data_IF_781939696109
#
_entry.id   IF_781939696109
#
_cell.length_a   1.000
_cell.length_b   1.000
_cell.length_c   1.000
_cell.angle_alpha   90.00
_cell.angle_beta   90.00
_cell.angle_gamma   90.00
#
_symmetry.space_group_name_H-M   'P 1'
#
loop_
_entity.id
_entity.type
_entity.pdbx_description
1 polymer ?
#
# COMPACT_ATOMS: atom_id res chain seq x y z
N UNK A 1 -11.86 0.42 -25.29
CA UNK A 1 -11.42 -0.63 -25.74
C UNK A 1 -9.62 0.12 -25.05
N UNK A 2 -8.96 -0.51 -23.89
CA UNK A 2 -7.82 -0.22 -23.54
C UNK A 2 -6.92 -0.48 -25.07
N UNK A 3 -5.77 0.22 -25.37
CA UNK A 3 -4.96 -0.32 -26.39
C UNK A 3 -3.96 -1.90 -25.51
N UNK A 4 -3.93 -2.55 -26.50
CA UNK A 4 -2.99 -3.75 -25.99
C UNK A 4 -1.93 -2.64 -25.61
N UNK A 5 -1.59 -3.23 -24.28
CA UNK A 5 0.31 -2.40 -23.56
C UNK A 5 1.07 -3.29 -24.34
N UNK A 6 1.78 -2.49 -25.53
CA UNK A 6 3.16 -3.09 -25.80
C UNK A 6 4.02 -3.18 -25.11
N UNK A 7 4.65 -3.97 -24.45
CA UNK A 7 5.31 -3.92 -23.27
C UNK A 7 6.63 -3.64 -23.68
N UNK A 8 7.24 -3.77 -24.91
CA UNK A 8 8.28 -3.02 -25.68
C UNK A 8 8.66 -1.44 -25.60
N UNK A 9 7.13 -1.62 -25.83
CA UNK A 9 7.21 0.33 -25.80
C UNK A 9 7.20 1.00 -24.25
N UNK A 10 6.86 0.19 -23.30
CA UNK A 10 6.24 0.58 -21.64
C UNK A 10 7.67 0.73 -20.82
N UNK A 11 7.95 2.48 -20.73
CA UNK A 11 8.83 2.89 -20.36
C UNK A 11 8.70 2.33 -19.09
N UNK A 12 10.38 2.05 -18.61
CA UNK A 12 10.65 1.51 -17.33
C UNK A 12 10.31 2.47 -15.74
N UNK A 13 10.50 3.82 -16.19
CA UNK A 13 9.78 4.95 -15.26
C UNK A 13 8.07 5.18 -15.08
N UNK A 14 7.57 4.54 -15.74
CA UNK A 14 6.01 4.23 -15.32
C UNK A 14 5.44 3.42 -14.48
N UNK A 15 6.78 2.81 -13.68
CA UNK A 15 6.53 1.76 -12.85
C UNK A 15 7.03 2.43 -11.66
N UNK A 16 6.30 2.58 -10.21
CA UNK A 16 6.42 2.95 -9.62
C UNK A 16 7.47 2.48 -8.12
N UNK A 17 8.20 1.27 -8.52
CA UNK A 17 9.05 0.55 -8.11
C UNK A 17 10.47 1.34 -8.60
N UNK A 18 10.52 1.73 -10.13
CA UNK A 18 12.00 2.10 -10.92
C UNK A 18 11.94 3.62 -10.40
N UNK A 19 10.85 4.14 -9.77
CA UNK A 19 10.62 5.50 -9.13
C UNK A 19 11.48 5.54 -8.14
N UNK A 20 10.77 4.51 -7.42
CA UNK A 20 11.76 4.61 -5.80
C UNK A 20 13.26 3.92 -5.50
N UNK A 21 13.63 3.25 -6.65
CA UNK A 21 14.70 2.72 -6.79
C UNK A 21 16.00 4.39 -7.81
N UNK A 22 15.20 4.65 -8.92
CA UNK A 22 15.91 6.04 -9.08
C UNK A 22 15.92 7.32 -7.87
N UNK A 23 15.04 7.49 -7.40
CA UNK A 23 14.85 8.27 -5.42
C UNK A 23 16.14 7.80 -4.95
N UNK A 24 16.52 6.54 -4.58
CA UNK A 24 17.79 5.73 -3.90
C UNK A 24 19.20 6.65 -4.63
N UNK A 25 19.36 5.98 -6.29
CA UNK A 25 20.12 6.42 -6.92
C UNK A 25 20.36 7.77 -6.84
N UNK A 26 19.58 8.97 -7.05
CA UNK A 26 19.78 10.32 -6.54
C UNK A 26 20.75 10.63 -5.13
N UNK A 27 19.44 10.06 -4.13
CA UNK A 27 19.94 10.05 -2.89
C UNK A 27 21.72 10.06 -2.69
N UNK A 28 22.22 8.50 -3.70
CA UNK A 28 23.79 8.19 -3.12
C UNK A 28 23.99 9.23 -3.88
N UNK A 29 24.35 9.77 -4.99
CA UNK A 29 24.69 10.53 -6.15
C UNK A 29 25.20 12.13 -5.84
N UNK A 30 23.79 12.93 -5.01
CA UNK A 30 23.58 14.01 -4.73
C UNK A 30 22.88 14.42 -3.51
N UNK A 31 23.14 13.64 -2.57
CA UNK A 31 22.29 13.79 -1.02
C UNK A 31 20.53 14.03 -1.05
N UNK A 32 20.27 13.94 -2.33
CA UNK A 32 18.83 14.49 -2.06
C UNK A 32 18.27 13.15 -2.82
N UNK A 33 16.72 12.73 -2.20
CA UNK A 33 16.17 11.87 -2.68
C UNK A 33 14.76 12.67 -2.46
N UNK A 34 14.06 12.77 -3.94
CA UNK A 34 12.72 13.96 -4.12
C UNK A 34 11.78 12.48 -4.15
N UNK A 35 12.11 11.08 -4.31
CA UNK A 35 10.85 10.27 -4.32
C UNK A 35 10.71 9.30 -2.93
N UNK A 36 9.93 9.67 -1.65
CA UNK A 36 10.00 9.20 -0.87
C UNK A 36 8.41 9.75 -0.63
N UNK A 37 7.82 8.60 -1.63
CA UNK A 37 6.56 8.99 -1.62
C UNK A 37 5.49 7.83 -0.76
N UNK A 38 4.43 8.23 -0.34
CA UNK A 38 3.45 7.54 0.50
C UNK A 38 2.51 7.09 -0.67
N UNK A 39 1.91 5.43 -0.38
CA UNK A 39 0.92 5.14 -1.57
C UNK A 39 -0.16 5.02 -1.12
N UNK A 40 -1.38 4.99 -2.03
CA UNK A 40 -2.64 5.03 -1.78
C UNK A 40 -3.49 3.80 -2.74
N UNK A 41 -4.36 3.59 -2.56
CA UNK A 41 -4.96 3.08 -3.99
C UNK A 41 -6.46 3.98 -4.23
N UNK A 42 -7.25 3.48 -5.17
CA UNK A 42 -8.62 4.09 -5.44
C UNK A 42 -9.36 3.45 -6.37
N UNK A 43 -10.45 3.61 -6.56
CA UNK A 43 -11.56 2.62 -7.78
C UNK A 43 -11.45 3.30 -8.56
N UNK A 44 -11.21 5.17 -8.75
CA UNK A 44 -10.73 5.60 -9.86
C UNK A 44 -12.63 5.60 -10.35
N UNK A 45 -13.43 6.23 -9.32
CA UNK A 45 -14.67 6.55 -9.89
C UNK A 45 -14.71 7.37 -9.92
N UNK A 46 -15.70 7.54 -11.34
CA UNK A 46 -15.93 8.69 -11.48
C UNK A 46 -17.62 9.47 -11.92
N UNK A 47 -18.47 8.64 -10.77
CA UNK A 47 -19.73 8.89 -10.62
C UNK A 47 -20.18 9.94 -9.33
N UNK A 48 -18.63 10.79 -8.87
CA UNK A 48 -19.67 11.81 -7.84
C UNK A 48 -20.15 10.92 -6.65
N UNK A 49 -20.07 9.99 -6.85
CA UNK A 49 -20.23 9.32 -5.39
C UNK A 49 -19.13 8.86 -4.34
N UNK A 50 -18.89 9.93 -3.68
CA UNK A 50 -17.87 9.84 -2.98
C UNK A 50 -18.16 8.29 -1.54
N UNK A 51 -17.22 7.45 -1.40
CA UNK A 51 -17.56 6.31 -0.61
C UNK A 51 -18.08 4.75 -0.93
N UNK A 52 -18.73 5.12 -2.36
CA UNK A 52 -19.17 4.15 -2.76
C UNK A 52 -19.02 3.06 -3.51
N UNK A 53 -18.12 2.67 -2.50
CA UNK A 53 -17.15 1.08 -3.12
C UNK A 53 -17.17 0.21 -2.04
N UNK A 54 -18.86 -0.16 -1.41
CA UNK A 54 -19.30 -1.27 -1.38
C UNK A 54 -19.21 -2.52 -2.25
N UNK A 55 -18.34 -3.04 -1.72
CA UNK A 55 -18.62 -4.70 -2.70
C UNK A 55 -20.38 -5.25 -3.19
N UNK A 56 -20.39 -4.64 -1.92
CA UNK A 56 -21.95 -5.62 -2.19
C UNK A 56 -23.29 -4.59 -3.23
N UNK A 57 -22.23 -3.25 -3.41
CA UNK A 57 -23.55 -2.36 -3.57
C UNK A 57 -22.85 -1.15 -4.52
N UNK A 58 -22.05 -2.13 -5.57
CA UNK A 58 -20.34 -1.01 -6.37
C UNK A 58 -22.01 -0.91 -7.40
N UNK A 59 -22.14 0.50 -7.89
CA UNK A 59 -22.83 1.18 -8.76
C UNK A 59 -21.85 1.02 -10.37
N UNK A 60 -20.74 0.96 -10.33
CA UNK A 60 -19.79 0.50 -11.61
C UNK A 60 -18.68 2.01 -11.27
N UNK A 61 -17.85 2.35 -12.37
CA UNK A 61 -16.68 3.12 -12.07
C UNK A 61 -17.08 4.25 -13.11
N UNK A 62 -18.14 4.37 -14.35
CA UNK A 62 -18.17 5.41 -15.55
C UNK A 62 -20.26 5.98 -15.15
N UNK A 63 -20.51 5.07 -14.06
CA UNK A 63 -21.76 5.76 -13.49
C UNK A 63 -22.96 4.85 -15.37
N UNK A 64 -23.60 5.78 -15.75
CA UNK A 64 -24.72 5.13 -16.78
C UNK A 64 -23.75 3.94 -18.21
N UNK A 65 -22.44 4.17 -18.28
CA UNK A 65 -21.32 3.33 -19.16
C UNK A 65 -21.66 1.46 -18.51
N UNK A 66 -21.33 2.00 -17.39
CA UNK A 66 -21.12 0.83 -16.06
C UNK A 66 -22.62 -0.13 -16.12
N UNK A 67 -24.26 0.78 -16.89
CA UNK A 67 -25.34 -0.08 -15.98
C UNK A 67 -25.38 -1.30 -16.33
N UNK A 68 -24.14 -2.26 -17.37
CA UNK A 68 -24.49 -4.02 -17.43
C UNK A 68 -23.80 -4.57 -16.71
N UNK A 69 -23.99 -5.58 -16.17
CA UNK A 69 -23.09 -6.59 -15.54
C UNK A 69 -21.76 -6.59 -16.11
N UNK A 70 -21.77 -7.04 -17.59
CA UNK A 70 -20.67 -7.53 -18.19
C UNK A 70 -19.72 -6.47 -18.45
N UNK A 71 -19.79 -4.99 -18.42
CA UNK A 71 -19.12 -4.10 -17.97
C UNK A 71 -18.63 -3.47 -16.99
N UNK A 72 -18.73 -4.07 -16.09
CA UNK A 72 -18.21 -3.96 -14.64
C UNK A 72 -17.55 -5.15 -14.54
N UNK A 73 -17.42 -6.19 -15.07
CA UNK A 73 -16.50 -7.41 -14.93
C UNK A 73 -15.29 -7.31 -16.14
N UNK A 74 -15.31 -6.65 -17.27
CA UNK A 74 -14.59 -6.50 -18.56
C UNK A 74 -13.46 -5.71 -18.22
N UNK A 75 -13.56 -5.01 -16.92
CA UNK A 75 -12.76 -3.79 -16.75
C UNK A 75 -12.23 -3.77 -15.47
N UNK A 76 -10.62 -4.80 -15.33
CA UNK A 76 -9.74 -5.08 -15.02
C UNK A 76 -9.48 -3.80 -14.02
N UNK A 77 -8.62 -2.92 -15.00
CA UNK A 77 -8.66 -1.35 -14.03
C UNK A 77 -9.39 -0.39 -12.99
N UNK A 78 -10.73 -0.83 -12.77
CA UNK A 78 -11.73 -0.21 -12.92
C UNK A 78 -12.52 -1.27 -11.48
N UNK A 79 -12.00 -1.57 -10.41
CA UNK A 79 -12.53 -2.30 -9.26
C UNK A 79 -13.06 -2.00 -8.11
N UNK A 80 -13.77 -2.12 -7.07
CA UNK A 80 -13.83 -1.94 -6.02
C UNK A 80 -13.13 -1.79 -4.54
N UNK A 81 -12.35 -2.92 -5.57
CA UNK A 81 -11.15 -3.28 -4.27
C UNK A 81 -10.14 -2.37 -4.21
N UNK A 82 -9.92 -1.15 -4.75
CA UNK A 82 -9.03 -0.30 -5.20
C UNK A 82 -9.42 0.83 -4.09
N UNK A 83 -8.65 0.38 -3.13
CA UNK A 83 -8.93 1.70 -1.92
C UNK A 83 -7.46 1.85 -1.10
N UNK A 84 -8.06 3.37 -0.71
CA UNK A 84 -6.84 3.65 0.20
C UNK A 84 -6.88 3.38 1.29
N UNK A 85 -6.08 2.95 1.76
CA UNK A 85 -6.09 2.54 3.54
C UNK A 85 -5.17 3.86 4.30
N UNK A 86 -5.58 4.07 5.27
CA UNK A 86 -4.93 5.28 6.37
C UNK A 86 -5.07 4.62 7.67
N UNK A 87 -3.76 5.10 8.47
CA UNK A 87 -3.42 4.46 9.82
C UNK A 87 -3.80 5.62 10.32
N UNK A 88 -4.70 6.21 11.17
CA UNK A 88 -5.04 7.66 11.49
C UNK A 88 -5.31 7.29 13.89
N UNK A 89 -5.09 7.81 14.41
CA UNK A 89 -5.87 7.81 15.32
C UNK A 89 -6.70 7.99 15.70
N UNK A 90 -7.51 7.97 15.04
CA UNK A 90 -9.39 8.79 15.13
C UNK A 90 -9.68 9.00 13.73
N UNK A 91 -10.94 8.40 13.54
CA UNK A 91 -12.00 9.21 11.95
C UNK A 91 -11.71 10.58 12.40
N UNK A 92 -11.10 11.48 12.01
CA UNK A 92 -11.09 13.07 12.28
C UNK A 92 -10.37 13.47 10.86
N UNK A 93 -10.76 14.56 10.35
CA UNK A 93 -9.82 15.12 9.29
C UNK A 93 -8.61 15.46 9.60
N UNK A 94 -8.40 16.24 10.61
CA UNK A 94 -6.99 16.75 11.38
C UNK A 94 -5.97 14.95 11.17
N UNK A 95 -6.28 14.13 12.15
CA UNK A 95 -6.09 13.01 12.12
C UNK A 95 -5.76 12.37 10.75
N UNK A 96 -6.24 11.97 10.01
CA UNK A 96 -6.35 11.53 8.92
C UNK A 96 -5.48 11.96 7.95
N UNK A 97 -5.32 13.24 8.01
CA UNK A 97 -4.38 14.26 6.87
C UNK A 97 -2.75 14.04 7.94
N UNK A 98 -2.72 14.21 8.87
CA UNK A 98 -1.63 13.69 9.76
C UNK A 98 -0.74 12.62 9.55
N UNK A 99 -1.75 11.40 9.14
CA UNK A 99 -1.25 9.91 9.22
C UNK A 99 -1.22 10.25 7.81
N UNK A 100 -1.91 10.73 6.55
CA UNK A 100 -1.38 10.83 5.11
C UNK A 100 0.10 11.45 5.24
N UNK A 101 0.26 12.55 5.68
CA UNK A 101 1.78 13.46 5.67
C UNK A 101 2.63 12.34 6.28
N UNK A 102 2.36 11.72 6.99
CA UNK A 102 3.31 10.77 7.95
C UNK A 102 3.38 9.35 6.85
N UNK A 103 3.00 9.08 5.62
CA UNK A 103 2.55 8.46 4.88
C UNK A 103 2.27 7.10 5.31
N UNK A 104 1.84 6.68 6.39
CA UNK A 104 1.05 5.80 6.95
C UNK A 104 0.20 5.26 6.40
N UNK A 105 0.40 5.15 5.30
CA UNK A 105 -1.09 4.43 4.44
C UNK A 105 -0.75 3.22 3.55
N UNK A 106 -1.47 2.23 2.81
CA UNK A 106 -1.10 1.20 2.24
C UNK A 106 -2.54 1.38 0.99
N UNK A 107 -1.89 0.50 -0.14
CA UNK A 107 -3.42 0.44 -1.28
C UNK A 107 -3.75 -0.86 -1.29
N UNK A 108 -5.27 -1.13 -1.15
CA UNK A 108 -5.28 -2.76 -2.08
C UNK A 108 -6.05 -2.51 -3.26
N UNK A 109 -5.86 -3.50 -3.86
CA UNK A 109 -6.69 -3.93 -5.52
C UNK A 109 -7.47 -5.31 -5.56
N UNK A 110 -8.04 -5.12 -4.85
CA UNK A 110 -8.82 -6.89 -5.02
C UNK A 110 -9.59 -6.56 -3.91
N UNK A 111 -9.09 -7.79 -2.73
CA UNK A 111 -9.20 -8.32 -1.60
C UNK A 111 -9.13 -7.02 -0.58
N UNK A 112 -9.67 -6.99 0.77
CA UNK A 112 -9.63 -5.57 1.79
C UNK A 112 -8.94 -5.67 2.74
N UNK A 113 -7.42 -6.58 2.42
CA UNK A 113 -6.79 -6.87 4.05
C UNK A 113 -6.35 -5.68 4.70
N UNK A 114 -5.97 -6.20 6.00
CA UNK A 114 -5.64 -5.61 6.83
C UNK A 114 -4.11 -5.69 7.51
N UNK A 115 -3.02 -4.75 6.45
CA UNK A 115 -2.15 -4.52 6.85
C UNK A 115 -1.17 -3.67 7.67
N UNK A 116 -0.42 -3.99 8.29
CA UNK A 116 0.51 -3.08 9.02
C UNK A 116 2.00 -3.49 8.92
N UNK A 117 3.21 -2.72 8.88
CA UNK A 117 4.84 -3.28 8.59
C UNK A 117 5.12 -2.25 9.57
N UNK A 118 6.24 -2.72 10.24
CA UNK A 118 7.23 -2.23 10.97
C UNK A 118 8.87 -2.58 10.58
N UNK A 119 9.63 -1.62 10.64
CA UNK A 119 11.11 -2.11 11.05
C UNK A 119 11.39 -1.47 12.26
N UNK A 120 12.44 -1.99 12.88
CA UNK A 120 13.01 -1.39 14.43
C UNK A 120 13.69 -2.57 14.89
N UNK A 121 14.86 -2.14 15.90
CA UNK A 121 14.66 -3.06 17.24
C UNK A 121 13.98 -3.79 17.62
N UNK A 122 13.83 -5.08 17.10
CA UNK A 122 12.67 -5.94 17.41
C UNK A 122 13.49 -7.47 18.63
N UNK A 123 12.54 -7.34 19.58
CA UNK A 123 12.69 -9.26 19.74
C UNK A 123 12.10 -10.17 19.19
N UNK A 124 12.79 -11.36 18.92
CA UNK A 124 12.62 -12.35 18.61
C UNK A 124 11.08 -12.82 18.36
N UNK A 125 10.52 -12.48 19.37
CA UNK A 125 9.10 -13.24 20.06
C UNK A 125 8.12 -12.34 19.76
N UNK A 126 8.55 -10.85 19.46
CA UNK A 126 7.40 -10.08 19.27
C UNK A 126 6.13 -10.30 18.99
N UNK A 127 6.12 -11.53 17.74
CA UNK A 127 4.63 -12.07 17.30
C UNK A 127 3.77 -12.36 18.16
N UNK A 128 4.43 -13.15 19.22
CA UNK A 128 3.68 -13.65 19.96
C UNK A 128 3.33 -12.68 21.55
N UNK A 129 3.61 -11.81 21.36
CA UNK A 129 3.16 -10.42 22.19
C UNK A 129 2.18 -10.29 22.15
N UNK A 130 1.03 -10.00 23.34
CA UNK A 130 -0.20 -9.49 23.11
C UNK A 130 0.04 -8.13 23.03
N UNK A 131 0.76 -7.19 23.23
CA UNK A 131 1.02 -5.75 22.68
C UNK A 131 2.11 -5.45 21.89
N UNK A 132 1.83 -6.41 20.81
CA UNK A 132 3.16 -6.70 19.87
C UNK A 132 3.23 -5.47 19.03
N UNK A 133 1.37 -4.86 19.07
CA UNK A 133 1.43 -3.26 18.10
C UNK A 133 2.18 -2.08 18.47
N UNK A 134 2.15 -2.25 20.07
CA UNK A 134 2.40 -0.83 20.92
C UNK A 134 4.07 -1.09 20.99
N UNK A 135 4.68 -2.47 21.11
CA UNK A 135 6.14 -2.12 21.10
C UNK A 135 6.42 -1.99 19.83
N UNK A 136 6.03 -2.39 18.58
CA UNK A 136 6.28 -1.88 17.17
C UNK A 136 6.50 -0.35 17.32
N UNK A 137 5.44 0.48 17.67
CA UNK A 137 5.72 1.66 17.91
C UNK A 137 6.62 2.22 18.42
N UNK A 138 6.83 1.47 19.75
CA UNK A 138 7.82 2.23 20.66
C UNK A 138 9.05 2.20 20.09
N UNK A 139 9.59 0.89 20.04
CA UNK A 139 10.72 0.34 19.59
C UNK A 139 11.21 0.91 18.06
N UNK A 140 10.17 1.25 16.58
CA UNK A 140 10.84 1.25 15.57
C UNK A 140 9.80 2.25 14.94
N UNK A 141 9.79 1.85 13.55
CA UNK A 141 9.04 3.18 12.33
C UNK A 141 8.08 2.21 12.07
N UNK A 142 7.12 2.88 11.75
CA UNK A 142 5.80 2.46 10.87
C UNK A 142 6.11 2.54 9.39
N UNK A 143 4.94 1.68 8.36
CA UNK A 143 5.36 2.37 7.22
C UNK A 143 5.34 3.39 6.66
N UNK A 144 6.08 3.93 5.66
CA UNK A 144 5.68 5.04 5.18
C UNK A 144 7.10 6.29 6.08
N UNK A 145 8.06 5.63 7.54
CA UNK A 145 8.65 5.79 7.93
C UNK A 145 9.95 5.61 6.85
N UNK A 146 10.84 6.47 8.17
CA UNK A 146 12.32 6.11 7.99
C UNK A 146 13.15 5.96 8.71
N UNK A 147 13.56 4.81 8.74
CA UNK A 147 14.48 3.81 9.86
C UNK A 147 15.84 4.77 10.09
N UNK A 148 16.14 5.16 10.83
CA UNK A 148 17.55 5.66 10.81
C UNK A 148 18.97 4.68 11.01
N UNK A 149 19.82 4.45 10.68
CA UNK A 149 20.98 3.31 10.42
C UNK A 149 21.52 3.51 12.06
N UNK A 150 21.54 2.29 12.89
CA UNK A 150 22.15 2.50 14.20
C UNK A 150 23.42 2.17 14.08
N UNK A 151 23.89 2.89 15.02
CA UNK A 151 25.63 3.09 15.11
C UNK A 151 26.50 1.34 15.01
N UNK A 152 25.74 0.63 15.70
CA UNK A 152 26.15 -1.05 15.86
C UNK A 152 26.31 -1.89 14.61
N UNK A 153 25.65 -1.27 13.35
CA UNK A 153 25.38 -1.81 11.88
C UNK A 153 24.78 -2.55 11.96
N UNK A 154 23.80 -3.00 13.04
CA UNK A 154 22.71 -3.83 12.93
C UNK A 154 21.73 -4.23 11.66
N UNK A 155 21.56 -5.62 11.33
CA UNK A 155 20.22 -5.36 10.77
C UNK A 155 18.93 -5.27 11.33
N UNK A 156 18.19 -4.25 10.34
CA UNK A 156 16.49 -4.39 11.19
C UNK A 156 15.65 -5.56 10.94
N UNK A 157 15.19 -5.62 11.85
CA UNK A 157 14.05 -6.77 11.99
C UNK A 157 12.64 -6.01 11.26
N UNK A 158 11.69 -6.75 10.78
CA UNK A 158 10.38 -6.97 10.23
C UNK A 158 9.52 -6.94 11.21
N UNK A 159 8.42 -6.19 11.29
CA UNK A 159 7.15 -6.83 12.37
C UNK A 159 5.95 -6.27 11.28
N UNK A 160 5.43 -7.58 10.87
CA UNK A 160 4.15 -7.46 9.43
C UNK A 160 3.29 -8.18 10.23
N UNK A 161 2.12 -7.65 10.19
CA UNK A 161 1.14 -8.11 10.57
C UNK A 161 -0.11 -8.10 9.34
N UNK A 162 -0.47 -8.82 8.75
CA UNK A 162 -1.74 -9.13 7.91
C UNK A 162 -2.60 -10.05 8.39
N UNK A 163 -3.94 -9.42 8.24
CA UNK A 163 -5.18 -10.05 8.39
C UNK A 163 -6.51 -10.18 7.16
N UNK A 164 -6.56 -11.31 6.47
CA UNK A 164 -7.59 -11.15 5.20
C UNK A 164 -8.49 -10.60 5.66
N UNK A 165 -9.33 -10.31 4.04
CA UNK A 165 -10.19 -9.33 4.05
C UNK A 165 -11.59 -10.71 4.80
N UNK A 166 -12.62 -10.07 5.33
CA UNK A 166 -13.26 -11.23 5.97
C UNK A 166 -14.44 -11.90 5.51
N UNK A 167 -14.17 -10.99 3.87
CA UNK A 167 -15.63 -10.94 2.88
C UNK A 167 -17.08 -11.04 3.83
N UNK A 168 -17.97 -11.12 2.86
CA UNK A 168 -19.62 -11.31 3.37
C UNK A 168 -20.36 -12.59 2.91
N UNK A 169 -21.11 -12.89 3.52
CA UNK A 169 -22.37 -13.91 3.55
C UNK A 169 -21.97 -14.64 1.84
N UNK A 170 -22.50 -13.60 0.78
CA UNK A 170 -22.32 -13.83 -0.33
C UNK A 170 -20.58 -13.61 -0.96
N UNK A 171 -20.01 -13.48 -0.56
CA UNK A 171 -18.64 -12.82 -1.24
C UNK A 171 -17.90 -13.50 -0.06
N UNK A 172 -17.39 -14.89 -0.05
CA UNK A 172 -16.73 -15.01 1.30
C UNK A 172 -15.13 -14.96 0.61
N UNK A 173 -14.30 -14.39 1.51
CA UNK A 173 -13.10 -14.07 1.33
C UNK A 173 -11.85 -15.11 1.06
N UNK A 174 -10.91 -14.83 -0.15
CA UNK A 174 -9.93 -15.64 -0.25
C UNK A 174 -8.80 -15.71 1.10
N UNK A 175 -8.62 -17.23 1.18
CA UNK A 175 -7.08 -16.79 2.18
C UNK A 175 -6.18 -16.10 1.67
N UNK A 176 -5.16 -15.67 2.46
CA UNK A 176 -3.64 -15.21 2.07
C UNK A 176 -2.52 -16.34 1.44
N UNK A 177 -2.42 -15.87 0.34
CA UNK A 177 -1.62 -16.74 -0.21
C UNK A 177 -0.26 -16.65 0.11
N UNK A 178 0.46 -15.73 0.38
CA UNK A 178 1.81 -15.10 1.10
C UNK A 178 1.87 -13.61 1.44
N UNK A 179 3.01 -13.63 2.31
CA UNK A 179 3.57 -12.05 2.32
C UNK A 179 4.95 -12.12 1.56
N UNK A 180 5.19 -11.58 0.75
CA UNK A 180 6.35 -10.86 0.01
C UNK A 180 7.04 -9.42 0.24
N UNK A 181 8.37 -9.25 1.03
CA UNK A 181 8.97 -8.12 1.29
C UNK A 181 9.38 -7.74 0.06
N UNK A 182 9.57 -6.83 -0.67
CA UNK A 182 10.78 -6.61 -1.80
C UNK A 182 11.44 -5.53 -0.99
N UNK A 183 13.18 -5.94 -1.33
CA UNK A 183 13.70 -4.82 -0.92
C UNK A 183 15.13 -4.07 -2.24
N UNK A 184 15.02 -3.04 -2.25
CA UNK A 184 15.43 -2.26 -3.30
C UNK A 184 17.07 -1.32 -2.38
N UNK A 185 18.20 -1.33 -2.82
CA UNK A 185 19.31 -0.67 -2.20
C UNK A 185 20.11 -0.05 -3.63
N UNK A 186 20.87 0.66 -2.75
CA UNK A 186 22.29 0.99 -4.62
C UNK A 186 23.67 0.18 -3.81
N UNK A 187 24.14 -0.28 -4.83
CA UNK A 187 25.65 -0.76 -4.42
C UNK A 187 26.51 0.08 -5.03
N UNK A 188 27.80 -0.37 -4.52
CA UNK A 188 28.86 0.78 -4.77
C UNK A 188 29.29 1.10 -6.26
N UNK A 189 28.57 0.31 -7.33
CA UNK A 189 28.39 0.12 -8.73
C UNK A 189 27.41 1.17 -9.29
N UNK A 190 26.72 1.49 -8.82
CA UNK A 190 24.80 2.59 -8.74
C UNK A 190 24.41 1.75 -9.56
#
# INVERSE_FOLDING_TARGET
RGLPVDVASFHRRNMMRNVLKDGLALEQDSGLNPFRPGFIGSTDTHTATSGGAMEKNYVGHLGSRDATFRNLQDHFVSNPGGLAVVWAEENRRDAIFEAMRRRETYATSGTRPIVRFFAGDYDENLCESTDALEQAYAAGVPMGGVLERSDDDAAPRFFISAQRDQGTDLYPANPLERIQIIKGWVDDAG
#
